data_IF_473258362393
#
_entry.id   IF_473258362393
#
_cell.length_a   1.000
_cell.length_b   1.000
_cell.length_c   1.000
_cell.angle_alpha   90.00
_cell.angle_beta   90.00
_cell.angle_gamma   90.00
#
_symmetry.space_group_name_H-M   'P 1'
#
loop_
_entity.id
_entity.type
_entity.pdbx_description
1 polymer ?
#
# COMPACT_ATOMS: atom_id res chain seq x y z
N UNK A 1 19.08 15.98 1.44
CA UNK A 1 17.59 15.66 1.74
C UNK A 1 17.15 14.90 2.82
N UNK A 2 16.93 15.49 3.42
CA UNK A 2 15.84 14.61 4.81
C UNK A 2 15.29 14.09 4.84
N UNK A 3 15.17 12.63 5.24
CA UNK A 3 14.47 11.51 5.11
C UNK A 3 12.66 12.56 5.80
N UNK A 4 12.49 13.41 6.40
CA UNK A 4 11.44 14.26 6.70
C UNK A 4 10.91 14.81 5.71
N UNK A 5 11.76 15.35 4.60
CA UNK A 5 11.43 15.81 3.16
C UNK A 5 10.98 14.87 2.09
N UNK A 6 10.97 13.69 2.44
CA UNK A 6 10.50 12.71 1.71
C UNK A 6 9.41 12.18 1.67
N UNK A 7 8.67 12.34 2.91
CA UNK A 7 7.17 12.20 3.29
C UNK A 7 6.22 12.86 2.84
N UNK A 8 6.62 14.50 2.64
CA UNK A 8 5.73 15.58 2.25
C UNK A 8 5.39 16.10 1.10
N UNK A 9 4.38 15.94 0.55
CA UNK A 9 2.77 16.17 1.17
C UNK A 9 2.50 14.67 1.27
N UNK A 10 1.79 15.10 1.63
CA UNK A 10 0.56 13.29 1.94
C UNK A 10 -0.57 13.57 1.56
N UNK A 11 -0.90 14.53 1.26
CA UNK A 11 -2.26 14.73 0.32
C UNK A 11 -2.31 15.01 -0.99
N UNK A 12 -2.86 14.46 -1.76
CA UNK A 12 -2.84 14.60 -3.22
C UNK A 12 -3.61 16.19 -3.59
N UNK A 13 -3.14 17.36 -4.31
CA UNK A 13 -3.89 18.18 -4.96
C UNK A 13 -3.44 18.53 -6.01
N UNK A 14 -4.88 18.77 -6.89
CA UNK A 14 -4.38 18.82 -8.23
C UNK A 14 -3.32 20.17 -8.33
N UNK A 15 -3.02 21.24 -7.57
CA UNK A 15 -2.17 22.49 -7.75
C UNK A 15 -0.82 21.81 -7.25
N UNK A 16 -0.42 20.78 -7.01
CA UNK A 16 0.62 20.06 -6.80
C UNK A 16 1.70 20.33 -8.22
N UNK A 17 2.82 20.56 -8.44
CA UNK A 17 3.75 20.66 -9.16
C UNK A 17 5.38 20.49 -8.52
N UNK A 18 5.70 20.85 -9.85
CA UNK A 18 7.28 20.01 -9.70
C UNK A 18 7.86 18.70 -8.47
N UNK A 19 8.63 19.14 -8.21
CA UNK A 19 9.26 17.57 -6.81
C UNK A 19 8.34 17.44 -5.80
N UNK A 20 7.77 18.63 -5.63
CA UNK A 20 6.58 17.87 -4.61
C UNK A 20 4.96 17.55 -5.17
N UNK A 21 4.87 17.51 -6.28
CA UNK A 21 3.88 16.55 -6.74
C UNK A 21 4.64 15.43 -7.47
N UNK A 22 5.67 15.55 -8.13
CA UNK A 22 6.36 13.82 -8.25
C UNK A 22 6.21 12.95 -7.06
N UNK A 23 7.05 13.67 -6.00
CA UNK A 23 6.88 13.44 -4.35
C UNK A 23 5.88 12.29 -4.46
N UNK A 24 4.98 13.26 -4.30
CA UNK A 24 2.88 12.74 -3.85
C UNK A 24 2.97 11.71 -4.52
N UNK A 25 3.02 11.56 -5.97
CA UNK A 25 2.66 10.41 -6.57
C UNK A 25 3.34 9.18 -6.37
N UNK A 26 4.98 9.27 -6.10
CA UNK A 26 5.64 8.09 -5.56
C UNK A 26 4.89 7.93 -4.23
N UNK A 27 4.28 8.92 -3.37
CA UNK A 27 4.22 8.05 -1.95
C UNK A 27 2.81 7.20 -2.40
N UNK A 28 1.75 7.60 -2.96
CA UNK A 28 0.58 7.20 -3.06
C UNK A 28 0.84 6.35 -4.65
N UNK A 29 1.79 5.63 -5.16
CA UNK A 29 1.74 4.39 -5.67
C UNK A 29 2.80 3.37 -5.23
N UNK A 30 3.17 3.42 -4.22
CA UNK A 30 4.57 3.10 -3.40
C UNK A 30 5.23 3.13 -2.28
N UNK A 31 4.08 3.66 -1.51
CA UNK A 31 4.09 3.59 0.17
C UNK A 31 3.00 3.59 0.71
N UNK A 32 1.60 4.13 0.00
CA UNK A 32 0.98 3.69 0.78
C UNK A 32 0.28 2.41 1.45
N UNK A 33 0.11 3.02 2.99
CA UNK A 33 -1.03 1.96 3.50
C UNK A 33 -2.13 2.30 4.33
N UNK A 34 -1.84 2.95 5.14
CA UNK A 34 -3.46 4.26 5.79
C UNK A 34 -3.73 5.15 5.72
N UNK A 35 -4.82 5.58 5.07
CA UNK A 35 -5.29 6.85 5.14
C UNK A 35 -6.64 7.13 5.93
N UNK A 36 -6.52 8.45 6.04
CA UNK A 36 -7.70 9.11 6.67
C UNK A 36 -8.87 9.62 5.99
N UNK A 37 -9.88 9.62 6.01
CA UNK A 37 -11.18 9.69 5.21
C UNK A 37 -10.71 11.18 4.51
N UNK A 38 -9.89 12.22 4.28
CA UNK A 38 -10.20 12.92 3.55
C UNK A 38 -8.63 12.58 2.36
N UNK A 39 -8.18 11.04 2.52
CA UNK A 39 -7.24 10.91 1.46
C UNK A 39 -5.78 10.69 2.14
N UNK A 40 -5.45 11.63 2.94
CA UNK A 40 -3.87 11.79 3.33
C UNK A 40 -3.51 10.54 4.28
N UNK A 41 -1.91 10.40 3.59
CA UNK A 41 -1.37 9.02 3.75
C UNK A 41 -1.02 9.25 4.88
N UNK A 42 -0.75 7.90 5.74
CA UNK A 42 0.05 7.59 7.03
C UNK A 42 0.85 7.28 6.70
N UNK A 43 2.33 7.76 6.64
CA UNK A 43 3.48 7.16 6.11
C UNK A 43 4.31 6.19 7.35
N UNK A 44 3.95 6.95 8.72
CA UNK A 44 4.61 6.60 9.47
C UNK A 44 4.11 5.40 10.29
N UNK A 45 3.07 4.49 10.31
CA UNK A 45 2.84 3.37 10.35
C UNK A 45 3.02 2.24 9.56
N UNK A 46 3.58 1.65 9.84
CA UNK A 46 4.66 0.28 8.84
C UNK A 46 3.85 -1.09 9.39
N UNK A 47 3.15 -1.21 10.53
CA UNK A 47 2.61 -2.54 11.25
C UNK A 47 1.12 -3.17 9.99
N UNK A 48 0.67 -4.09 10.62
CA UNK A 48 -0.64 -4.75 10.30
C UNK A 48 -1.41 -3.89 10.25
N UNK A 49 -2.62 -4.32 10.06
CA UNK A 49 -3.81 -3.59 10.51
C UNK A 49 -4.58 -3.53 11.70
N UNK A 50 -3.39 -4.36 12.33
CA UNK A 50 -4.37 -3.95 13.73
C UNK A 50 -3.46 -2.28 14.52
N UNK A 51 -2.82 -1.65 13.82
CA UNK A 51 -1.89 -0.71 14.07
C UNK A 51 -2.92 0.46 13.81
N UNK A 52 -3.89 0.36 12.80
CA UNK A 52 -4.65 1.50 11.79
C UNK A 52 -4.43 2.67 13.21
N UNK A 53 -3.86 3.57 12.48
CA UNK A 53 -4.47 5.10 13.25
C UNK A 53 -5.73 5.44 13.74
N UNK A 54 -5.98 6.29 14.48
CA UNK A 54 -7.88 6.60 14.60
C UNK A 54 -8.30 7.27 13.44
N UNK A 55 -9.20 7.11 13.25
CA UNK A 55 -9.76 7.88 11.80
C UNK A 55 -9.04 7.35 10.30
N UNK A 56 -8.25 6.37 10.75
CA UNK A 56 -7.45 5.78 9.43
C UNK A 56 -7.72 4.54 8.78
N UNK A 57 -7.88 4.23 7.92
CA UNK A 57 -8.08 2.55 7.38
C UNK A 57 -7.11 2.44 6.44
N UNK A 58 -6.80 0.59 5.43
CA UNK A 58 -6.33 0.73 4.87
C UNK A 58 -6.87 1.09 3.60
N UNK A 59 -5.46 1.49 2.66
CA UNK A 59 -5.72 2.57 1.50
C UNK A 59 -7.32 1.35 0.44
N UNK A 60 -6.92 0.49 0.62
CA UNK A 60 -8.37 -0.65 -0.33
C UNK A 60 -9.60 -0.90 0.25
N UNK A 61 -9.75 0.05 1.54
CA UNK A 61 -11.49 0.22 2.41
C UNK A 61 -12.00 0.94 1.79
N UNK A 62 -11.55 1.85 1.00
CA UNK A 62 -12.01 2.85 -0.07
C UNK A 62 -12.77 2.44 -0.85
N UNK A 63 -14.27 3.04 -1.26
CA UNK A 63 -14.97 3.00 -2.06
C UNK A 63 -14.67 3.08 -3.28
N UNK A 64 -14.88 2.51 -4.19
CA UNK A 64 -14.70 2.67 -6.10
C UNK A 64 -13.26 1.91 -5.99
N UNK A 65 -11.89 1.43 -5.12
CA UNK A 65 -10.97 0.95 -5.68
C UNK A 65 -11.03 0.02 -6.11
N UNK A 66 -11.92 -1.17 -5.81
CA UNK A 66 -11.53 -2.57 -6.33
C UNK A 66 -12.72 -3.13 -7.35
N UNK A 67 -13.70 -1.66 -7.25
CA UNK A 67 -15.03 -2.13 -8.26
C UNK A 67 -14.71 -1.72 -9.91
N UNK A 68 -13.29 -1.47 -10.44
CA UNK A 68 -12.73 -0.78 -11.55
C UNK A 68 -12.05 -2.30 -12.01
N UNK A 69 -11.49 -2.59 -11.72
CA UNK A 69 -10.15 -3.08 -11.74
C UNK A 69 -10.32 -4.70 -10.32
N UNK A 70 -9.11 -5.36 -10.51
CA UNK A 70 -8.33 -6.16 -9.55
C UNK A 70 -7.01 -5.46 -9.64
N UNK A 71 -6.32 -5.37 -8.48
CA UNK A 71 -5.35 -4.70 -8.28
C UNK A 71 -4.30 -5.96 -7.16
N UNK A 72 -3.06 -5.84 -7.77
CA UNK A 72 -1.86 -6.31 -7.03
C UNK A 72 -1.32 -5.67 -6.97
N UNK A 73 -0.28 -5.88 -5.43
CA UNK A 73 0.65 -4.83 -5.19
C UNK A 73 1.13 -5.27 -4.00
N UNK A 74 2.50 -4.72 -3.81
CA UNK A 74 3.41 -5.20 -2.77
C UNK A 74 3.96 -4.01 -1.35
N UNK A 75 5.03 -3.81 -1.27
CA UNK A 75 5.70 -3.08 -0.50
C UNK A 75 5.02 -3.23 1.30
N UNK A 76 3.62 -3.44 1.59
CA UNK A 76 3.09 -3.68 2.71
C UNK A 76 3.27 -5.62 3.37
N UNK A 77 4.38 -5.74 3.94
CA UNK A 77 4.84 -7.21 4.30
C UNK A 77 3.73 -7.44 5.07
N UNK A 78 3.86 -6.39 7.10
CA UNK A 78 2.81 -6.67 7.52
C UNK A 78 1.36 -7.38 7.22
N UNK A 79 0.91 -7.21 5.90
CA UNK A 79 -0.22 -7.88 5.27
C UNK A 79 -0.45 -9.32 5.27
N UNK A 80 0.92 -9.77 4.97
CA UNK A 80 1.64 -11.02 4.76
C UNK A 80 0.63 -12.04 4.35
N UNK A 81 0.24 -11.05 2.78
CA UNK A 81 -0.54 -11.45 2.06
C UNK A 81 -2.19 -10.86 2.52
N UNK A 82 -2.71 -11.15 2.81
CA UNK A 82 -4.39 -10.92 3.20
C UNK A 82 -4.71 -9.52 3.27
N UNK A 83 -5.51 -9.11 2.37
CA UNK A 83 -6.32 -8.16 2.22
C UNK A 83 -7.78 -8.03 2.78
N UNK A 84 -8.36 -9.46 2.81
CA UNK A 84 -9.75 -9.55 2.83
C UNK A 84 -10.10 -9.11 1.58
N UNK A 85 -10.20 -8.40 0.76
CA UNK A 85 -11.00 -8.26 -0.55
C UNK A 85 -10.68 -9.35 -1.76
N UNK A 86 -11.72 -9.89 -2.25
CA UNK A 86 -11.41 -10.69 -3.44
C UNK A 86 -11.00 -10.35 -4.83
N UNK A 87 -10.42 -8.59 -4.99
CA UNK A 87 -10.15 -8.15 -6.25
C UNK A 87 -8.71 -7.19 -5.86
N UNK A 88 -8.62 -7.47 -4.75
CA UNK A 88 -7.49 -7.02 -4.15
C UNK A 88 -6.18 -7.73 -3.65
N UNK A 89 -4.56 -7.51 -3.91
CA UNK A 89 -4.26 -8.72 -3.94
C UNK A 89 -2.62 -8.53 -3.48
N UNK A 90 -2.25 -8.26 -1.98
CA UNK A 90 -0.74 -8.26 -1.95
C UNK A 90 -0.14 -9.15 -1.88
N UNK A 91 0.94 -9.19 -2.40
CA UNK A 91 1.91 -9.98 -2.67
C UNK A 91 3.40 -9.95 -2.03
N UNK A 92 3.66 -8.88 -1.36
CA UNK A 92 5.02 -8.92 -0.41
C UNK A 92 4.54 -9.78 1.02
N UNK A 93 5.18 -10.52 0.67
CA UNK A 93 5.12 -11.73 2.22
C UNK A 93 6.49 -11.68 2.95
N UNK A 94 7.23 -10.45 2.72
CA UNK A 94 8.41 -10.38 3.97
C UNK A 94 9.55 -11.06 3.47
N UNK A 95 9.54 -11.77 1.89
CA UNK A 95 11.07 -12.85 2.09
C UNK A 95 12.18 -11.81 2.41
N UNK A 96 12.55 -10.23 2.26
CA UNK A 96 13.36 -9.46 2.84
C UNK A 96 13.70 -9.94 4.53
N UNK A 97 12.92 -10.25 4.79
CA UNK A 97 12.95 -10.06 6.28
C UNK A 97 13.10 -12.05 6.81
N UNK A 98 12.98 -12.51 6.24
CA UNK A 98 12.88 -14.00 6.36
C UNK A 98 11.86 -14.96 6.54
N UNK A 99 11.18 -14.35 5.99
CA UNK A 99 9.64 -14.77 5.56
C UNK A 99 9.46 -15.72 4.29
N UNK A 100 8.59 -15.60 3.37
CA UNK A 100 8.04 -15.88 1.83
C UNK A 100 8.64 -14.94 0.62
N UNK A 101 8.37 -15.74 0.07
CA UNK A 101 8.35 -14.91 -1.55
C UNK A 101 7.20 -15.47 -2.41
N UNK A 102 5.87 -14.71 -2.64
CA UNK A 102 4.79 -15.17 -2.85
C UNK A 102 4.66 -14.67 -4.57
N UNK A 103 4.12 -15.50 -5.69
CA UNK A 103 4.25 -15.01 -6.99
C UNK A 103 2.72 -15.42 -7.05
N UNK A 104 2.09 -14.60 -8.52
CA UNK A 104 0.60 -15.16 -8.01
C UNK A 104 0.27 -15.23 -9.78
N UNK A 105 -0.43 -16.18 -10.55
CA UNK A 105 -0.79 -16.31 -11.69
C UNK A 105 -1.79 -15.39 -12.27
N UNK A 106 -1.74 -14.66 -12.85
CA UNK A 106 -2.92 -13.91 -12.76
C UNK A 106 -4.25 -14.06 -14.05
N UNK A 107 -4.27 -15.59 -14.33
CA UNK A 107 -4.88 -16.08 -14.96
C UNK A 107 -6.00 -16.45 -13.99
N UNK A 108 -5.77 -17.01 -13.01
CA UNK A 108 -6.69 -18.25 -12.30
C UNK A 108 -6.29 -17.36 -10.99
N UNK A 109 -5.56 -16.66 -10.43
CA UNK A 109 -5.69 -16.03 -9.09
C UNK A 109 -4.44 -16.79 -8.13
N UNK A 110 -3.66 -17.88 -8.26
CA UNK A 110 -3.06 -19.24 -7.74
C UNK A 110 -1.94 -18.38 -7.69
N UNK A 111 -1.36 -18.38 -5.89
CA UNK A 111 -0.14 -18.12 -5.32
C UNK A 111 0.30 -19.43 -5.03
N UNK A 112 1.70 -19.28 -5.21
CA UNK A 112 2.99 -19.79 -5.13
C UNK A 112 3.99 -19.39 -4.43
N UNK A 113 4.52 -19.89 -3.08
CA UNK A 113 5.48 -19.42 -1.99
C UNK A 113 6.67 -20.14 -1.75
N UNK A 114 7.84 -19.62 -1.73
CA UNK A 114 8.99 -20.14 -1.36
C UNK A 114 9.42 -19.42 -0.27
N UNK A 115 9.66 -20.13 0.95
CA UNK A 115 10.63 -19.85 2.03
C UNK A 115 11.76 -19.35 1.84
N UNK A 116 12.18 -18.33 2.65
CA UNK A 116 13.93 -17.91 3.12
C UNK A 116 14.34 -18.12 3.74
#
# INVERSE_FOLDING_TARGET
MCIRDRDQPTRWNDKLQGYERLRTITNYLTRIRFCDDAGSLRLDVKEGLNAAPEGCKPWYEFENISKVATIVFGHWAALDGETGKPKVHALDTGYVWGRKMTLMCLEDYQRYSITN
#
